data_IF_830186444324
#
_entry.id   IF_830186444324
#
_cell.length_a   1.000
_cell.length_b   1.000
_cell.length_c   1.000
_cell.angle_alpha   90.00
_cell.angle_beta   90.00
_cell.angle_gamma   90.00
#
_symmetry.space_group_name_H-M   'P 1'
#
loop_
_entity.id
_entity.type
_entity.pdbx_description
1 polymer ?
#
# COMPACT_ATOMS: atom_id res chain seq x y z
N UNK A 1 16.27 -1.77 5.70
CA UNK A 1 15.51 -1.83 4.59
C UNK A 1 14.01 -3.00 5.31
N UNK A 2 13.34 -2.68 4.87
CA UNK A 2 12.12 -3.65 5.28
C UNK A 2 11.18 -4.73 4.07
N UNK A 3 11.49 -5.76 3.72
CA UNK A 3 11.20 -6.33 2.48
C UNK A 3 10.83 -7.82 2.60
N UNK A 4 9.33 -7.50 3.55
CA UNK A 4 8.94 -8.86 3.65
C UNK A 4 8.05 -9.46 2.47
N UNK A 5 8.03 -10.71 2.59
CA UNK A 5 7.23 -11.37 2.15
C UNK A 5 5.78 -11.46 1.78
N UNK A 6 4.96 -11.14 2.65
CA UNK A 6 3.77 -10.56 2.71
C UNK A 6 3.40 -9.38 3.76
N UNK A 7 3.41 -8.23 3.21
CA UNK A 7 3.09 -7.14 3.84
C UNK A 7 1.99 -7.15 4.44
N UNK A 8 1.07 -7.99 4.49
CA UNK A 8 -0.77 -8.12 5.48
C UNK A 8 -0.43 -8.91 6.27
N UNK A 9 0.85 -9.66 6.49
CA UNK A 9 1.21 -10.80 7.96
C UNK A 9 0.82 -9.79 9.28
N UNK A 10 0.24 -10.40 10.30
CA UNK A 10 -0.52 -9.00 11.21
C UNK A 10 0.90 -8.37 11.76
N UNK A 11 1.96 -9.34 11.85
CA UNK A 11 3.09 -7.97 12.48
C UNK A 11 3.41 -6.97 12.50
N UNK A 12 3.26 -7.05 10.73
CA UNK A 12 3.59 -5.34 9.66
C UNK A 12 2.62 -4.57 9.91
N UNK A 13 1.40 -5.58 9.72
CA UNK A 13 0.17 -4.20 10.28
C UNK A 13 0.23 -3.78 11.42
N UNK A 14 0.54 -4.38 12.56
CA UNK A 14 0.30 -3.76 13.81
C UNK A 14 1.89 -3.04 13.37
N UNK A 15 2.86 -3.02 13.43
CA UNK A 15 4.03 -2.24 13.06
C UNK A 15 4.09 -1.01 12.10
N UNK A 16 2.91 -1.05 11.09
CA UNK A 16 2.47 0.62 10.48
C UNK A 16 1.28 1.17 11.09
N UNK A 17 0.85 0.21 12.08
CA UNK A 17 -0.32 0.75 12.97
C UNK A 17 0.75 1.98 13.99
N UNK A 18 1.79 1.25 14.53
CA UNK A 18 2.64 2.02 15.42
C UNK A 18 3.36 3.06 15.04
N UNK A 19 3.73 3.28 13.67
CA UNK A 19 3.77 4.40 12.90
C UNK A 19 3.17 5.72 12.79
N UNK A 20 1.67 5.15 12.76
CA UNK A 20 0.68 6.26 12.76
C UNK A 20 0.54 6.95 11.87
N UNK A 21 0.29 6.20 10.70
CA UNK A 21 0.60 7.34 9.11
C UNK A 21 -0.51 8.08 8.88
N UNK A 22 -0.13 9.37 8.69
CA UNK A 22 -1.20 10.49 8.35
C UNK A 22 -1.84 9.99 6.46
N UNK A 23 -0.83 9.59 5.92
CA UNK A 23 -0.81 9.25 4.13
C UNK A 23 0.03 7.78 3.82
N UNK A 24 -1.01 7.27 3.34
CA UNK A 24 0.33 6.49 2.47
C UNK A 24 0.19 6.89 1.07
N UNK A 25 1.58 6.23 0.76
CA UNK A 25 2.06 6.38 -0.91
C UNK A 25 3.04 4.95 -1.21
N UNK A 26 2.31 4.57 -2.22
CA UNK A 26 2.65 3.33 -3.28
C UNK A 26 3.48 3.39 -4.48
N UNK A 27 4.98 3.42 -4.78
CA UNK A 27 5.16 3.95 -6.02
C UNK A 27 6.12 2.32 -6.52
N UNK A 28 5.50 1.69 -7.58
CA UNK A 28 5.51 0.53 -8.31
C UNK A 28 5.62 -0.61 -7.46
N UNK A 29 5.05 -0.44 -6.38
CA UNK A 29 4.94 -1.79 -5.22
C UNK A 29 3.76 -2.63 -5.98
N UNK A 30 4.65 -4.05 -5.59
CA UNK A 30 3.80 -5.15 -6.49
C UNK A 30 2.75 -5.79 -5.88
N UNK A 31 3.49 -6.00 -4.59
CA UNK A 31 2.37 -6.66 -3.54
C UNK A 31 0.80 -5.65 -2.90
N UNK A 32 -0.03 -6.27 -3.27
CA UNK A 32 -0.90 -5.45 -2.53
C UNK A 32 -1.48 -5.53 -1.19
N UNK A 33 -1.95 -4.27 -1.24
CA UNK A 33 -1.70 -3.92 0.44
C UNK A 33 -3.32 -4.49 0.38
N UNK A 34 -3.59 -4.90 1.80
CA UNK A 34 -4.95 -5.39 1.99
C UNK A 34 -5.37 -4.14 3.12
N UNK A 35 -6.90 -4.05 3.00
CA UNK A 35 -7.72 -3.11 3.66
C UNK A 35 -7.42 -2.80 4.85
N UNK A 36 -6.71 -3.66 6.13
CA UNK A 36 -6.24 -3.30 7.49
C UNK A 36 -5.30 -2.48 7.28
N UNK A 37 -4.24 -2.29 5.99
CA UNK A 37 -2.88 -1.50 5.80
C UNK A 37 -3.65 0.02 5.47
N UNK A 38 -4.77 0.12 4.34
CA UNK A 38 -5.35 1.30 3.79
C UNK A 38 -5.89 1.57 4.75
N UNK A 39 -6.71 1.21 5.33
CA UNK A 39 -7.64 1.99 6.75
C UNK A 39 -6.56 2.96 7.76
N UNK A 40 -5.26 2.19 7.77
CA UNK A 40 -4.31 3.19 8.89
C UNK A 40 -3.70 4.40 8.48
N UNK A 41 -4.55 5.05 7.62
CA UNK A 41 -4.04 6.07 6.46
C UNK A 41 -5.45 7.16 7.14
N UNK A 42 -5.64 8.07 8.26
CA UNK A 42 -7.17 8.97 7.25
C UNK A 42 -7.08 9.35 6.21
N UNK A 43 -6.06 10.31 6.06
CA UNK A 43 -5.97 11.34 4.25
C UNK A 43 -5.59 10.14 3.71
N UNK A 44 -5.82 8.82 3.33
CA UNK A 44 -5.92 7.98 2.53
C UNK A 44 -4.56 7.39 1.61
N UNK A 45 -4.33 6.07 1.18
CA UNK A 45 -3.69 6.32 0.30
C UNK A 45 -3.11 5.86 -1.34
N UNK A 46 -2.48 6.55 -2.12
CA UNK A 46 -2.48 6.88 -2.56
C UNK A 46 -1.50 6.31 -3.68
N UNK A 47 -0.97 5.57 -4.55
CA UNK A 47 -0.56 5.34 -5.73
C UNK A 47 -0.13 6.13 -6.77
N UNK A 48 1.27 5.80 -7.43
CA UNK A 48 1.66 6.40 -8.28
C UNK A 48 1.74 4.96 -9.38
N UNK A 49 1.18 5.87 -10.66
CA UNK A 49 0.99 4.64 -11.46
C UNK A 49 1.77 5.15 -12.75
N UNK A 50 2.52 4.46 -13.68
CA UNK A 50 3.36 5.46 -14.84
C UNK A 50 2.50 5.13 -15.85
N UNK A 51 1.12 5.20 -16.05
CA UNK A 51 0.36 4.86 -16.77
C UNK A 51 -0.92 6.69 -16.99
N UNK A 52 -1.35 6.31 -18.58
CA UNK A 52 -2.56 6.76 -18.05
C UNK A 52 -4.32 6.31 -17.79
N UNK A 53 -4.48 6.76 -16.16
CA UNK A 53 -5.81 6.16 -15.98
C UNK A 53 -7.20 6.37 -16.42
N UNK A 54 -8.09 6.02 -16.89
CA UNK A 54 -8.08 4.51 -16.50
C UNK A 54 -8.16 3.32 -17.32
N UNK A 55 -7.21 4.46 -18.78
CA UNK A 55 -7.07 3.41 -20.30
C UNK A 55 -5.85 2.01 -19.69
N UNK A 56 -4.83 2.05 -18.94
CA UNK A 56 -4.11 1.27 -18.83
C UNK A 56 -4.05 1.00 -16.76
N UNK A 57 -5.06 1.12 -16.60
CA UNK A 57 -5.07 0.20 -14.86
C UNK A 57 -3.59 -0.46 -14.86
N UNK A 58 -2.70 -0.74 -14.36
CA UNK A 58 -2.24 -2.10 -13.94
C UNK A 58 -3.15 -3.39 -13.44
N UNK A 59 -4.09 -3.94 -14.35
CA UNK A 59 -4.56 -4.60 -13.98
C UNK A 59 -4.04 -6.05 -14.98
N UNK A 60 -2.74 -6.09 -15.35
CA UNK A 60 -2.47 -6.91 -16.10
C UNK A 60 -1.77 -8.07 -15.43
N UNK A 61 -2.53 -9.08 -14.44
CA UNK A 61 -2.27 -10.36 -13.61
C UNK A 61 -0.85 -10.09 -12.67
#
# INVERSE_FOLDING_TARGET
MWAPEDVNHPLWIERIREMKPDVLFSFYYRNLLGDEILNLAPKGAFNLHGSLLPNIAAARR
#
